data_IF_618546469653
#
_entry.id   IF_618546469653
#
_cell.length_a   1.000
_cell.length_b   1.000
_cell.length_c   1.000
_cell.angle_alpha   90.00
_cell.angle_beta   90.00
_cell.angle_gamma   90.00
#
_symmetry.space_group_name_H-M   'P 1'
#
loop_
_entity.id
_entity.type
_entity.pdbx_description
1 polymer ?
#
# COMPACT_ATOMS: atom_id res chain seq x y z
N UNK A 1 -16.27 6.74 -7.15
CA UNK A 1 -17.42 5.49 -6.65
C UNK A 1 -16.78 3.68 -6.43
N UNK A 2 -16.78 3.11 -7.12
CA UNK A 2 -16.44 2.13 -7.03
C UNK A 2 -15.52 1.60 -6.00
N UNK A 3 -14.41 2.03 -6.25
CA UNK A 3 -13.01 2.01 -5.54
C UNK A 3 -13.42 2.36 -4.11
N UNK A 4 -14.02 3.44 -3.62
CA UNK A 4 -14.61 3.72 -2.42
C UNK A 4 -15.61 3.02 -1.95
N UNK A 5 -16.01 1.99 -2.53
CA UNK A 5 -16.87 1.53 -2.22
C UNK A 5 -16.55 0.06 -1.15
N UNK A 6 -15.42 -0.26 -2.05
CA UNK A 6 -14.57 -1.50 -2.24
C UNK A 6 -13.48 -1.27 -0.77
N UNK A 7 -12.90 -0.05 -0.54
CA UNK A 7 -12.53 0.42 0.69
C UNK A 7 -13.24 0.73 1.96
N UNK A 8 -14.45 0.89 1.52
CA UNK A 8 -15.08 1.19 2.93
C UNK A 8 -15.23 -0.75 3.28
N UNK A 9 -15.73 -1.10 2.47
CA UNK A 9 -16.16 -2.96 2.71
C UNK A 9 -14.50 -3.03 3.82
N UNK A 10 -13.91 -3.07 3.01
CA UNK A 10 -12.60 -3.29 3.43
C UNK A 10 -12.23 -2.85 5.11
N UNK A 11 -12.22 -1.53 5.05
CA UNK A 11 -12.48 -0.86 6.47
C UNK A 11 -13.07 -2.01 7.54
N UNK A 12 -14.32 -2.01 6.72
CA UNK A 12 -15.45 -2.84 8.27
C UNK A 12 -14.87 -3.88 8.15
N UNK A 13 -14.07 -4.35 7.40
CA UNK A 13 -13.41 -6.38 7.46
C UNK A 13 -12.74 -6.01 8.54
N UNK A 14 -11.67 -5.07 8.52
CA UNK A 14 -10.80 -5.00 9.30
C UNK A 14 -11.03 -4.62 10.72
N UNK A 15 -11.51 -3.75 10.94
CA UNK A 15 -12.18 -3.52 12.11
C UNK A 15 -13.33 -4.36 12.63
N UNK A 16 -13.80 -5.69 12.40
CA UNK A 16 -14.78 -6.79 12.56
C UNK A 16 -13.48 -7.65 12.83
N UNK A 17 -12.45 -7.40 12.12
CA UNK A 17 -11.69 -8.77 12.66
C UNK A 17 -9.75 -8.32 13.26
N UNK A 18 -10.54 -7.13 13.72
CA UNK A 18 -9.12 -5.97 14.78
C UNK A 18 -8.57 -7.61 15.49
N UNK A 19 -8.67 -8.03 16.55
CA UNK A 19 -8.80 -9.06 17.80
C UNK A 19 -7.75 -10.07 16.78
N UNK A 20 -8.45 -10.50 15.51
CA UNK A 20 -7.48 -11.62 15.10
C UNK A 20 -6.39 -11.51 14.26
N UNK A 21 -6.54 -10.07 13.52
CA UNK A 21 -5.25 -9.35 13.19
C UNK A 21 -3.96 -9.58 14.37
N UNK A 22 -4.54 -8.65 15.66
CA UNK A 22 -3.90 -8.53 16.75
C UNK A 22 -3.43 -9.47 17.32
N UNK A 23 -4.03 -10.88 17.39
CA UNK A 23 -3.58 -12.32 17.95
C UNK A 23 -2.62 -12.76 17.01
N UNK A 24 -2.67 -12.91 15.78
CA UNK A 24 -1.29 -13.11 14.55
C UNK A 24 -0.13 -12.04 14.97
N UNK A 25 -0.42 -10.69 15.15
CA UNK A 25 0.57 -9.71 15.74
C UNK A 25 1.17 -10.32 16.45
N UNK A 26 1.01 -10.87 17.60
CA UNK A 26 1.04 -10.80 19.06
C UNK A 26 2.03 -12.61 19.31
N UNK A 27 1.59 -13.17 17.73
CA UNK A 27 2.11 -14.23 17.66
C UNK A 27 3.17 -14.75 17.02
N UNK A 28 3.30 -13.64 16.11
CA UNK A 28 4.56 -13.64 15.38
C UNK A 28 5.53 -12.76 15.74
N UNK A 29 5.19 -11.55 16.02
CA UNK A 29 6.50 -10.77 16.26
C UNK A 29 6.77 -10.26 17.80
N UNK A 30 5.49 -11.26 18.76
CA UNK A 30 5.96 -10.59 20.27
C UNK A 30 5.07 -9.78 20.62
N UNK A 31 4.72 -9.02 20.06
CA UNK A 31 3.74 -7.88 20.45
C UNK A 31 2.97 -8.10 21.71
N UNK A 32 2.91 -7.21 22.54
CA UNK A 32 1.71 -7.11 23.96
C UNK A 32 -0.11 -6.63 23.12
N UNK A 33 -0.67 -7.70 23.40
CA UNK A 33 -1.90 -7.19 22.87
C UNK A 33 -2.51 -5.75 22.77
N UNK A 34 -2.08 -4.75 23.56
CA UNK A 34 -2.63 -3.53 23.49
C UNK A 34 -1.80 -3.04 22.33
N UNK A 35 -0.30 -2.98 22.20
CA UNK A 35 -0.22 -2.38 21.27
C UNK A 35 0.11 -3.07 19.64
N UNK A 36 -0.14 -4.32 19.75
CA UNK A 36 -0.72 -4.88 18.48
C UNK A 36 -2.17 -4.43 17.94
N UNK A 37 -2.74 -4.08 18.57
CA UNK A 37 -4.19 -3.18 18.71
C UNK A 37 -4.32 -1.74 18.26
N UNK A 38 -3.11 -1.16 18.73
CA UNK A 38 -2.97 0.16 18.78
C UNK A 38 -2.32 0.38 16.98
N UNK A 39 -2.02 -0.65 16.69
CA UNK A 39 -1.11 -0.88 15.54
C UNK A 39 -2.36 -1.05 14.44
N UNK A 40 -2.98 -2.02 14.44
CA UNK A 40 -4.28 -1.99 13.75
C UNK A 40 -4.91 -0.76 13.86
N UNK A 41 -5.64 -0.17 14.73
CA UNK A 41 -6.44 1.00 14.84
C UNK A 41 -5.54 1.97 13.70
N UNK A 42 -4.27 2.12 14.24
CA UNK A 42 -3.50 2.98 12.98
C UNK A 42 -3.54 3.24 11.50
N UNK A 43 -3.87 1.49 11.66
CA UNK A 43 -4.06 1.24 9.68
C UNK A 43 -5.40 1.63 9.39
N UNK A 44 -6.28 1.55 10.18
CA UNK A 44 -7.49 1.85 9.87
C UNK A 44 -8.01 3.26 9.89
N UNK A 45 -6.85 3.63 10.44
CA UNK A 45 -7.10 5.69 9.98
C UNK A 45 -6.43 5.56 8.41
N UNK A 46 -5.58 5.14 8.14
CA UNK A 46 -5.03 4.97 6.71
C UNK A 46 -5.96 4.75 5.84
N UNK A 47 -7.00 3.41 6.18
CA UNK A 47 -7.63 3.19 5.26
C UNK A 47 -9.02 4.11 5.04
N UNK A 48 -9.50 5.00 5.91
CA UNK A 48 -10.34 5.84 6.07
C UNK A 48 -9.88 7.20 5.70
N UNK A 49 -8.92 7.64 5.90
CA UNK A 49 -7.77 8.59 4.41
C UNK A 49 -8.14 8.09 3.61
N UNK A 50 -7.85 7.00 2.88
CA UNK A 50 -8.19 6.81 1.78
C UNK A 50 -9.48 6.47 0.97
N UNK A 51 -10.63 6.01 2.07
CA UNK A 51 -11.77 6.42 1.40
C UNK A 51 -12.16 7.76 1.00
N UNK A 52 -11.15 8.83 1.38
CA UNK A 52 -11.70 10.42 0.88
C UNK A 52 -10.94 10.55 -0.33
N UNK A 53 -9.82 10.09 -0.83
CA UNK A 53 -9.44 10.19 -1.81
C UNK A 53 -10.02 10.88 -3.06
N UNK A 54 -11.61 10.80 -3.30
CA UNK A 54 -12.65 11.03 -4.63
C UNK A 54 -12.20 12.31 -4.85
N UNK A 55 -12.01 13.03 -3.86
CA UNK A 55 -11.64 14.80 -4.28
C UNK A 55 -10.85 14.91 -4.36
N UNK A 56 -9.48 14.37 -3.63
CA UNK A 56 -8.03 14.66 -4.51
C UNK A 56 -7.51 14.32 -5.44
N UNK A 57 -8.28 13.43 -6.34
CA UNK A 57 -8.35 13.16 -7.60
C UNK A 57 -8.55 13.99 -8.76
N UNK A 58 -9.28 14.84 -8.06
CA UNK A 58 -9.97 16.05 -9.14
C UNK A 58 -8.98 16.65 -9.55
N UNK A 59 -8.47 17.08 -10.77
CA UNK A 59 -7.87 17.99 -11.48
C UNK A 59 -8.04 19.17 -11.44
N UNK A 60 -7.06 20.46 -12.26
CA UNK A 60 -7.41 21.76 -11.72
C UNK A 60 -7.80 22.42 -13.43
N UNK A 61 -8.29 23.41 -13.40
CA UNK A 61 -8.16 23.88 -14.88
C UNK A 61 -7.79 25.36 -14.39
N UNK A 62 -7.25 25.96 -15.85
CA UNK A 62 -6.95 27.32 -15.73
C UNK A 62 -7.57 28.06 -16.80
N UNK A 63 -8.64 29.00 -17.23
CA UNK A 63 -8.57 29.75 -18.44
C UNK A 63 -7.76 30.52 -18.64
N UNK A 64 -7.63 30.47 -20.03
CA UNK A 64 -6.60 32.13 -20.38
C UNK A 64 -5.35 32.09 -19.56
N UNK A 65 -4.74 30.35 -19.45
CA UNK A 65 -2.88 30.71 -19.05
C UNK A 65 -2.41 31.00 -20.17
N UNK A 66 -2.42 31.63 -21.10
CA UNK A 66 -2.07 32.29 -22.76
C UNK A 66 -2.92 32.56 -23.18
N UNK A 67 -2.57 33.69 -23.81
CA UNK A 67 -3.89 33.96 -25.51
C UNK A 67 -4.46 32.62 -25.90
N UNK A 68 -5.55 32.38 -25.97
CA UNK A 68 -6.13 31.50 -26.67
C UNK A 68 -5.76 29.85 -26.27
N UNK A 69 -5.57 30.27 -24.88
CA UNK A 69 -4.93 28.81 -24.29
C UNK A 69 -5.41 28.15 -23.10
N UNK A 70 -6.42 27.68 -22.65
CA UNK A 70 -6.52 26.70 -21.49
C UNK A 70 -5.47 25.28 -20.97
N UNK A 71 -5.59 25.61 -19.63
CA UNK A 71 -4.58 24.63 -19.27
C UNK A 71 -5.87 23.27 -18.12
N UNK A 72 -5.49 22.36 -18.39
CA UNK A 72 -5.93 21.60 -17.37
C UNK A 72 -5.27 20.25 -16.91
N UNK A 73 -5.70 19.72 -15.59
CA UNK A 73 -4.91 18.26 -15.43
C UNK A 73 -5.52 17.37 -15.20
N UNK A 74 -5.28 16.29 -15.47
CA UNK A 74 -5.96 15.28 -15.18
C UNK A 74 -4.68 13.99 -14.04
N UNK A 75 -5.36 13.44 -13.33
CA UNK A 75 -4.70 12.28 -11.93
C UNK A 75 -4.73 11.28 -13.04
N UNK A 76 -3.70 10.53 -13.33
CA UNK A 76 -4.01 8.71 -13.82
C UNK A 76 -3.28 7.99 -13.02
N UNK A 77 -3.68 6.39 -12.92
CA UNK A 77 -2.88 5.15 -12.05
C UNK A 77 -1.56 5.57 -12.99
N UNK A 78 -0.43 5.29 -11.97
CA UNK A 78 1.01 4.86 -13.00
C UNK A 78 0.96 3.21 -13.17
N UNK A 79 0.10 2.17 -12.88
CA UNK A 79 0.06 0.82 -13.18
C UNK A 79 0.67 0.23 -11.85
N UNK A 80 1.15 -1.06 -12.04
CA UNK A 80 1.34 -2.17 -11.30
C UNK A 80 2.47 -0.91 -10.27
N UNK A 81 2.09 -0.87 -8.95
CA UNK A 81 3.06 -0.40 -7.61
C UNK A 81 3.20 -1.27 -7.03
N UNK A 82 4.29 -1.60 -6.30
CA UNK A 82 5.09 -2.63 -5.29
C UNK A 82 5.02 -1.85 -3.88
N UNK A 83 5.11 -2.76 -2.65
CA UNK A 83 5.48 -2.58 -1.40
C UNK A 83 6.20 -3.45 -0.77
N UNK A 84 7.50 -2.72 0.09
CA UNK A 84 8.00 -3.52 0.97
C UNK A 84 8.02 -3.34 2.24
N UNK A 85 7.73 -4.20 2.91
CA UNK A 85 7.27 -4.27 4.30
C UNK A 85 8.54 -4.36 5.28
N UNK A 86 8.60 -3.41 6.36
CA UNK A 86 9.06 -4.29 7.65
C UNK A 86 8.70 -4.73 8.68
N UNK A 87 9.13 -5.52 9.44
CA UNK A 87 9.00 -6.77 10.38
C UNK A 87 8.12 -5.70 12.09
N UNK A 88 9.12 -4.72 11.77
CA UNK A 88 8.43 -3.99 12.89
C UNK A 88 6.67 -3.78 13.21
N UNK A 89 6.00 -3.42 11.57
CA UNK A 89 4.63 -2.88 11.95
C UNK A 89 4.44 -3.82 10.73
N UNK A 90 4.01 -4.98 11.15
CA UNK A 90 3.71 -5.82 10.12
C UNK A 90 2.40 -5.56 9.06
N UNK A 91 0.87 -5.27 10.10
CA UNK A 91 -0.04 -4.54 9.70
C UNK A 91 -0.36 -3.38 9.02
N UNK A 92 0.66 -2.68 10.11
CA UNK A 92 0.20 -0.69 9.92
C UNK A 92 0.66 -0.36 8.49
N UNK A 93 2.12 -0.90 7.94
CA UNK A 93 2.42 -0.69 7.38
C UNK A 93 1.85 -1.20 5.84
N UNK A 94 1.60 -2.21 6.04
CA UNK A 94 1.08 -2.63 4.11
C UNK A 94 -0.11 -1.36 4.60
N UNK A 95 -1.09 -1.13 5.57
CA UNK A 95 -2.44 -0.50 5.43
C UNK A 95 -1.91 0.92 5.06
N UNK A 96 -0.69 1.65 5.26
CA UNK A 96 -0.56 2.88 4.77
C UNK A 96 -0.54 2.82 3.32
N UNK A 97 0.20 2.05 2.49
CA UNK A 97 0.80 1.79 1.26
C UNK A 97 -1.06 1.22 0.57
N UNK A 98 -1.36 0.26 0.20
CA UNK A 98 -2.67 -0.61 -0.48
C UNK A 98 -3.45 0.37 -0.73
N UNK A 99 -3.94 0.96 0.97
CA UNK A 99 -5.36 1.65 0.38
C UNK A 99 -5.10 2.96 -0.48
N UNK A 100 -4.12 3.57 0.04
CA UNK A 100 -3.83 4.68 -1.04
C UNK A 100 -3.61 4.85 -2.54
N UNK A 101 -2.59 3.17 -2.98
CA UNK A 101 -2.49 3.07 -4.31
C UNK A 101 -3.67 2.58 -5.05
N UNK A 102 -4.19 1.82 -4.05
CA UNK A 102 -5.83 1.09 -4.94
C UNK A 102 -7.23 2.40 -5.02
N UNK A 103 -6.92 3.33 -4.05
CA UNK A 103 -7.93 4.49 -4.20
C UNK A 103 -7.34 5.21 -5.76
N UNK A 104 -5.77 5.08 -5.36
CA UNK A 104 -5.82 5.90 -6.95
C UNK A 104 -5.82 5.31 -8.27
N UNK A 105 -6.33 3.94 -8.05
CA UNK A 105 -6.69 3.13 -9.24
C UNK A 105 -5.29 2.34 -10.04
N UNK A 106 -4.44 2.18 -8.88
CA UNK A 106 -3.04 1.15 -8.94
C UNK A 106 -3.06 -0.10 -8.86
N UNK A 107 -2.74 -1.36 -9.20
CA UNK A 107 -2.43 -2.05 -8.55
C UNK A 107 -1.53 -2.21 -7.78
N UNK A 108 -1.49 -3.40 -6.70
CA UNK A 108 -0.35 -3.29 -5.91
C UNK A 108 -0.01 -4.51 -5.40
N UNK A 109 1.50 -4.85 -5.54
CA UNK A 109 2.25 -6.21 -4.98
C UNK A 109 3.01 -6.29 -3.71
N UNK A 110 2.38 -6.30 -2.49
CA UNK A 110 2.71 -6.48 -1.50
C UNK A 110 4.22 -7.74 -1.31
N UNK A 111 4.83 -7.27 -0.76
CA UNK A 111 6.29 -8.22 -0.10
C UNK A 111 6.33 -7.33 1.56
N UNK A 112 5.49 -8.40 2.33
CA UNK A 112 5.98 -7.89 3.14
C UNK A 112 7.65 -8.72 4.36
N UNK A 113 7.89 -8.64 5.45
CA UNK A 113 8.78 -9.24 6.06
C UNK A 113 8.72 -10.64 6.01
N UNK A 114 9.36 -11.83 5.95
CA UNK A 114 9.61 -13.04 5.85
C UNK A 114 9.85 -13.76 7.50
N UNK A 115 9.85 -12.54 8.33
CA UNK A 115 9.66 -12.73 9.80
C UNK A 115 8.13 -13.11 10.33
N UNK A 116 7.61 -12.30 9.82
CA UNK A 116 5.89 -11.91 10.34
C UNK A 116 4.84 -11.70 8.76
N UNK A 117 5.03 -12.99 8.06
CA UNK A 117 3.86 -12.53 6.86
C UNK A 117 2.57 -12.74 7.36
N UNK A 118 2.10 -13.49 8.58
CA UNK A 118 0.56 -13.99 8.74
C UNK A 118 -0.35 -12.61 8.69
N UNK A 119 0.30 -11.86 9.74
CA UNK A 119 -0.84 -10.80 9.58
C UNK A 119 -1.08 -10.10 7.79
N UNK A 120 -0.07 -9.78 7.57
CA UNK A 120 -0.07 -9.38 6.20
C UNK A 120 -0.83 -9.71 4.87
N UNK A 121 -0.54 -11.30 5.09
CA UNK A 121 -1.66 -12.65 4.31
C UNK A 121 -3.08 -12.09 4.80
N UNK A 122 -3.00 -12.29 5.58
CA UNK A 122 -4.75 -12.17 6.71
C UNK A 122 -5.44 -10.90 5.71
N UNK A 123 -4.70 -9.37 5.81
CA UNK A 123 -5.08 -8.55 5.09
C UNK A 123 -5.56 -8.45 4.09
N UNK A 124 -4.69 -9.02 3.08
CA UNK A 124 -5.02 -9.77 1.87
C UNK A 124 -6.03 -10.64 1.72
N UNK A 125 -6.26 -11.66 2.27
CA UNK A 125 -7.63 -12.14 2.55
C UNK A 125 -9.05 -11.23 2.48
N UNK A 126 -9.03 -10.01 3.42
CA UNK A 126 -10.00 -9.42 3.78
C UNK A 126 -9.99 -8.75 2.33
N UNK A 127 -9.12 -8.24 1.45
CA UNK A 127 -9.12 -7.45 0.61
C UNK A 127 -9.87 -7.96 -0.67
N UNK A 128 -9.53 -9.22 -0.78
CA UNK A 128 -10.77 -10.25 -0.97
C UNK A 128 -12.19 -10.63 -0.86
N UNK A 129 -12.06 -10.98 0.48
CA UNK A 129 -13.69 -10.53 0.74
C UNK A 129 -14.31 -9.33 0.56
N UNK A 130 -13.50 -8.02 0.43
CA UNK A 130 -14.42 -6.57 0.48
C UNK A 130 -14.88 -6.78 -1.20
N UNK A 131 -14.65 -7.45 -1.58
CA UNK A 131 -15.05 -7.60 -3.13
C UNK A 131 -13.88 -6.91 -3.98
N UNK A 132 -12.65 -6.51 -4.08
CA UNK A 132 -11.81 -6.33 -4.68
C UNK A 132 -11.21 -7.34 -5.70
N UNK A 133 -11.19 -7.28 -7.40
CA UNK A 133 -11.16 -8.04 -8.32
C UNK A 133 -9.84 -8.75 -8.16
N UNK A 134 -9.66 -10.02 -8.53
CA UNK A 134 -8.89 -10.78 -8.60
C UNK A 134 -7.43 -10.04 -9.23
N UNK A 135 -6.19 -9.77 -8.84
CA UNK A 135 -5.07 -9.20 -9.36
C UNK A 135 -4.79 -8.11 -8.75
N UNK A 136 -5.76 -6.91 -8.29
CA UNK A 136 -5.89 -5.86 -7.86
C UNK A 136 -4.72 -5.27 -6.63
N UNK A 137 -4.68 -6.52 -5.88
CA UNK A 137 -3.74 -6.46 -4.86
C UNK A 137 -3.25 -8.53 -4.49
N UNK A 138 -1.87 -8.15 -5.16
CA UNK A 138 -1.21 -9.26 -4.60
C UNK A 138 -0.20 -9.37 -3.52
N UNK A 139 0.05 -10.65 -3.02
CA UNK A 139 1.36 -10.69 -1.91
C UNK A 139 2.55 -11.81 -2.55
N UNK A 140 4.24 -11.26 -2.27
CA UNK A 140 4.75 -12.36 -2.74
C UNK A 140 5.38 -12.40 -1.45
N UNK A 141 5.58 -13.37 -0.88
CA UNK A 141 6.70 -13.96 0.32
C UNK A 141 8.16 -13.97 -1.10
N UNK A 142 9.02 -13.91 0.15
CA UNK A 142 10.25 -13.41 0.00
C UNK A 142 11.15 -12.93 0.58
N UNK A 143 12.80 -13.46 0.25
CA UNK A 143 13.84 -12.07 0.99
C UNK A 143 13.91 -11.16 0.10
N UNK A 144 15.59 -10.91 -0.04
CA UNK A 144 16.25 -10.24 -0.51
C UNK A 144 16.34 -10.45 -2.24
N UNK A 145 15.25 -11.97 -2.72
CA UNK A 145 15.58 -11.82 -4.23
C UNK A 145 14.58 -11.79 -4.64
N UNK A 146 13.39 -11.70 -3.69
CA UNK A 146 12.14 -10.98 -4.41
C UNK A 146 12.02 -9.98 -4.10
N UNK A 147 13.07 -9.08 -3.78
CA UNK A 147 12.92 -7.37 -3.13
C UNK A 147 13.48 -6.97 -5.05
N UNK A 148 14.92 -7.74 -4.76
CA UNK A 148 15.75 -7.61 -6.32
C UNK A 148 14.47 -7.48 -6.95
N UNK A 149 13.34 -8.52 -7.41
CA UNK A 149 13.46 -8.59 -8.67
C UNK A 149 11.59 -7.67 -8.99
N UNK A 150 11.47 -6.70 -7.84
CA UNK A 150 10.27 -6.28 -7.59
C UNK A 150 11.25 -4.69 -8.28
N UNK A 151 12.44 -4.48 -7.96
CA UNK A 151 13.31 -3.02 -8.07
C UNK A 151 13.64 -3.21 -10.19
N UNK A 152 13.89 -4.56 -10.38
CA UNK A 152 13.78 -4.74 -11.66
C UNK A 152 12.72 -4.70 -12.62
N UNK A 153 11.53 -5.33 -12.58
CA UNK A 153 10.65 -5.97 -12.91
C UNK A 153 9.95 -4.57 -13.98
N UNK A 154 10.06 -4.85 -15.29
CA UNK A 154 10.02 -3.91 -16.83
C UNK A 154 8.08 -3.10 -16.09
N UNK A 155 7.40 -4.07 -15.59
CA UNK A 155 5.92 -3.51 -15.48
C UNK A 155 5.50 -2.73 -13.60
N UNK A 156 6.70 -2.80 -12.99
CA UNK A 156 6.69 -1.99 -12.05
C UNK A 156 6.84 -0.47 -12.10
N UNK A 157 5.93 0.68 -12.10
CA UNK A 157 6.28 1.92 -11.70
C UNK A 157 6.39 2.43 -11.02
N UNK A 158 6.08 2.07 -9.39
CA UNK A 158 6.77 3.02 -8.15
C UNK A 158 6.80 1.96 -7.44
N UNK A 159 7.44 1.71 -6.61
CA UNK A 159 7.69 0.95 -5.14
C UNK A 159 7.89 2.03 -3.95
N UNK A 160 6.84 1.37 -2.99
CA UNK A 160 6.95 2.01 -1.24
C UNK A 160 7.78 1.10 -0.94
N UNK A 161 8.86 1.73 0.22
CA UNK A 161 9.35 0.99 1.16
C UNK A 161 9.61 1.81 2.60
N UNK A 162 9.95 0.61 3.59
CA UNK A 162 9.80 1.03 5.01
C UNK A 162 10.70 0.29 5.66
N UNK A 163 12.16 0.55 5.96
CA UNK A 163 12.71 -0.11 6.84
C UNK A 163 14.35 0.35 7.22
N UNK A 164 15.36 -0.01 7.27
CA UNK A 164 16.57 0.52 7.90
C UNK A 164 17.12 1.25 6.99
N UNK A 165 17.75 2.47 7.49
CA UNK A 165 18.67 3.24 6.23
C UNK A 165 19.39 3.31 5.18
N UNK A 166 20.18 1.57 5.65
CA UNK A 166 21.17 1.18 4.52
C UNK A 166 19.90 0.14 3.72
N UNK A 167 19.10 -0.03 4.02
CA UNK A 167 18.23 -1.16 2.66
C UNK A 167 17.34 0.18 2.09
N UNK A 168 16.83 1.14 2.71
CA UNK A 168 16.66 2.05 2.34
C UNK A 168 17.44 2.82 0.45
N UNK A 169 18.58 3.25 1.16
CA UNK A 169 19.31 3.34 0.09
C UNK A 169 19.81 2.44 -1.00
N UNK A 170 19.76 1.53 -0.51
CA UNK A 170 19.53 0.48 -1.90
C UNK A 170 18.75 -0.07 -2.57
N UNK A 171 17.25 0.53 -1.73
CA UNK A 171 15.94 0.57 -2.76
C UNK A 171 15.74 1.77 -3.36
N UNK A 172 15.84 2.22 -3.24
CA UNK A 172 16.34 4.16 -3.80
C UNK A 172 17.32 3.87 -5.08
N UNK A 173 18.62 3.66 -4.91
CA UNK A 173 19.05 3.40 -6.19
C UNK A 173 19.04 2.64 -6.99
N UNK A 174 18.84 2.05 -6.57
CA UNK A 174 18.30 0.34 -7.44
C UNK A 174 17.42 0.77 -8.21
N UNK A 175 15.80 0.88 -7.69
CA UNK A 175 14.74 1.33 -8.28
C UNK A 175 14.58 2.67 -9.12
N UNK A 176 15.77 3.54 -8.60
CA UNK A 176 15.41 4.72 -9.45
C UNK A 176 16.26 4.36 -10.87
N UNK A 177 17.26 3.81 -11.00
CA UNK A 177 18.42 3.51 -11.77
C UNK A 177 17.78 2.50 -12.96
N UNK A 178 16.43 2.04 -12.60
CA UNK A 178 15.19 1.30 -13.37
C UNK A 178 14.10 2.15 -13.88
N UNK A 179 14.53 3.11 -13.42
CA UNK A 179 13.01 4.10 -13.95
C UNK A 179 11.91 4.90 -12.94
N UNK A 180 11.93 3.71 -12.12
CA UNK A 180 10.82 3.58 -11.10
C UNK A 180 10.74 5.17 -10.23
N UNK A 181 9.33 5.38 -9.77
CA UNK A 181 9.11 6.40 -9.02
C UNK A 181 9.64 5.82 -7.03
N UNK A 182 10.09 5.85 -6.73
CA UNK A 182 10.65 5.17 -5.64
C UNK A 182 10.21 6.23 -4.05
N UNK A 183 9.79 5.53 -3.02
CA UNK A 183 9.78 6.17 -1.67
C UNK A 183 10.07 4.87 -0.87
N UNK A 184 11.23 5.47 -0.28
CA UNK A 184 11.85 5.08 0.88
C UNK A 184 12.05 5.88 1.53
N UNK A 185 11.66 5.66 2.84
CA UNK A 185 11.48 5.74 4.48
C UNK A 185 12.45 4.73 5.39
#
# INVERSE_FOLDING_TARGET
ARRVKLLHNFRNLVIENEMEIASRLTQEHGKVADDARGEVARGIENIEFACGFADSLKGTYSEHASTGVDVYTVRQPLGVCAGITPFNFPAMVPLWMIPNAVACGNTFVLKPSERDPSAPRFLIELIQEAGFPPGVVNLVNGDKTAVDRLLEHPDIAAVSFVGSTPIAKYVYSTGTSTGKRIQAL
#
